data_IF_520995715699
#
_entry.id   IF_520995715699
#
_cell.length_a   1.000
_cell.length_b   1.000
_cell.length_c   1.000
_cell.angle_alpha   90.00
_cell.angle_beta   90.00
_cell.angle_gamma   90.00
#
_symmetry.space_group_name_H-M   'P 1'
#
loop_
_entity.id
_entity.type
_entity.pdbx_description
1 polymer ?
#
# COMPACT_ATOMS: atom_id res chain seq x y z
N UNK A 1 8.00 0.52 0.02
CA UNK A 1 7.16 0.46 -1.88
C UNK A 1 8.20 0.88 -2.46
N UNK A 2 8.72 0.20 -3.35
CA UNK A 2 9.92 0.63 -3.97
C UNK A 2 9.98 1.77 -5.29
N UNK A 3 8.66 1.88 -5.29
CA UNK A 3 8.00 3.03 -6.77
C UNK A 3 7.63 4.34 -6.41
N UNK A 4 7.52 4.42 -4.94
CA UNK A 4 7.25 5.80 -4.83
C UNK A 4 8.71 6.49 -4.62
N UNK A 5 8.66 7.54 -4.65
CA UNK A 5 10.02 8.49 -4.26
C UNK A 5 10.05 8.90 -3.39
N UNK A 6 10.85 9.20 -2.10
CA UNK A 6 10.73 10.16 -1.29
C UNK A 6 11.98 10.77 -0.60
N UNK A 7 11.18 12.10 -0.44
CA UNK A 7 11.92 12.77 -0.65
C UNK A 7 12.28 13.40 1.32
N UNK A 8 13.36 13.45 1.60
CA UNK A 8 13.40 13.65 2.78
C UNK A 8 12.98 15.30 3.35
N UNK A 9 12.32 15.71 4.06
CA UNK A 9 12.35 17.13 4.73
C UNK A 9 13.16 17.87 5.71
N UNK A 10 13.53 18.80 5.37
CA UNK A 10 14.43 19.63 6.12
C UNK A 10 13.61 20.07 7.64
N UNK A 11 14.34 20.28 8.42
CA UNK A 11 13.56 20.48 9.76
C UNK A 11 12.38 22.02 9.71
N UNK A 12 12.43 23.10 9.20
CA UNK A 12 11.64 24.06 8.56
C UNK A 12 10.61 23.89 8.01
N UNK A 13 10.90 22.56 6.78
CA UNK A 13 9.63 22.02 6.33
C UNK A 13 8.94 21.41 7.00
N UNK A 14 9.56 20.42 7.66
CA UNK A 14 8.71 19.21 8.54
C UNK A 14 8.01 19.70 9.88
N UNK A 15 8.66 20.95 10.72
CA UNK A 15 7.92 21.32 11.79
C UNK A 15 6.49 21.97 11.54
N UNK A 16 6.19 22.05 10.49
CA UNK A 16 4.65 23.07 10.37
C UNK A 16 3.69 21.67 10.61
N UNK A 17 4.01 20.97 10.01
CA UNK A 17 3.38 19.41 9.83
C UNK A 17 3.55 18.81 10.64
N UNK A 18 4.50 18.66 11.34
CA UNK A 18 3.93 18.06 12.93
C UNK A 18 3.33 18.77 13.90
N UNK A 19 3.52 20.03 13.87
CA UNK A 19 2.69 21.03 14.40
C UNK A 19 0.94 20.77 14.19
N UNK A 20 0.50 20.73 13.35
CA UNK A 20 -0.47 19.95 13.01
C UNK A 20 -0.79 18.76 13.17
N UNK A 21 -0.85 17.86 12.75
CA UNK A 21 -0.44 16.26 12.90
C UNK A 21 -0.40 15.99 14.28
N UNK A 22 -0.19 16.90 15.61
CA UNK A 22 0.59 16.38 16.75
C UNK A 22 -0.07 15.53 17.45
N UNK A 23 -1.41 16.26 17.70
CA UNK A 23 -2.15 15.51 18.23
C UNK A 23 -3.00 13.84 18.13
N UNK A 24 -2.76 13.85 16.82
CA UNK A 24 -2.76 12.61 16.25
C UNK A 24 -1.94 11.57 16.26
N UNK A 25 -0.43 12.11 16.31
CA UNK A 25 0.77 11.26 16.60
C UNK A 25 0.66 11.18 18.00
N UNK A 26 0.62 11.99 18.57
CA UNK A 26 0.62 11.65 19.84
C UNK A 26 -0.13 10.83 20.60
N UNK A 27 -1.77 11.17 20.12
CA UNK A 27 -2.33 9.72 20.16
C UNK A 27 -2.14 8.45 20.29
N UNK A 28 -1.33 8.53 19.12
CA UNK A 28 -0.64 7.07 18.90
C UNK A 28 1.05 6.55 19.40
N UNK A 29 0.87 7.61 20.15
CA UNK A 29 1.97 7.24 20.88
C UNK A 29 3.77 7.86 20.09
N UNK A 30 3.40 8.56 19.35
CA UNK A 30 4.67 8.99 18.66
C UNK A 30 5.37 9.55 19.36
N UNK A 31 6.98 9.95 19.51
CA UNK A 31 7.69 11.27 20.27
C UNK A 31 7.56 12.45 19.13
N UNK A 32 6.68 13.37 19.09
CA UNK A 32 6.97 14.29 18.16
C UNK A 32 7.98 15.35 18.31
N UNK A 33 9.31 15.23 19.31
CA UNK A 33 10.20 16.00 19.59
C UNK A 33 11.63 15.66 18.54
N UNK A 34 11.45 14.51 18.18
CA UNK A 34 12.47 14.66 17.06
C UNK A 34 11.77 13.38 15.93
N UNK A 35 10.89 13.63 15.25
CA UNK A 35 10.38 13.43 14.11
C UNK A 35 11.24 13.51 12.66
N UNK A 36 11.57 12.27 11.97
CA UNK A 36 12.09 12.16 10.49
C UNK A 36 10.93 12.14 9.71
N UNK A 37 10.21 13.10 8.65
CA UNK A 37 9.46 13.43 7.78
C UNK A 37 10.10 13.18 6.52
N UNK A 38 9.58 11.89 5.49
CA UNK A 38 9.92 12.13 3.74
C UNK A 38 8.63 12.29 3.53
N UNK A 39 8.22 12.45 2.03
CA UNK A 39 7.18 12.96 1.41
C UNK A 39 7.48 12.32 -0.16
N UNK A 40 6.08 11.48 -0.21
CA UNK A 40 6.46 11.13 -1.94
C UNK A 40 4.72 11.51 -2.27
N UNK A 41 5.15 12.29 -3.33
CA UNK A 41 3.98 13.22 -4.18
C UNK A 41 3.23 12.19 -4.93
N UNK A 42 1.58 11.88 -4.66
CA UNK A 42 1.03 10.49 -5.47
C UNK A 42 0.22 11.04 -6.48
N UNK A 43 0.70 10.87 -8.15
CA UNK A 43 0.27 11.23 -8.88
C UNK A 43 -1.54 11.29 -9.51
N UNK A 44 -2.38 11.27 -8.11
CA UNK A 44 -3.52 10.72 -8.40
C UNK A 44 -4.46 11.53 -7.17
N UNK A 45 -3.15 12.22 -6.79
CA UNK A 45 -4.08 13.60 -5.73
C UNK A 45 -3.55 15.06 -5.88
N UNK A 46 -4.11 15.52 -6.18
CA UNK A 46 -3.70 17.12 -6.83
C UNK A 46 -3.24 17.63 -5.32
N UNK A 47 -3.59 17.79 -4.44
CA UNK A 47 -3.51 18.37 -2.78
C UNK A 47 -2.72 17.33 -1.41
N UNK A 48 -3.57 15.96 -1.62
CA UNK A 48 -2.41 15.45 -0.52
C UNK A 48 -1.26 14.82 -1.28
N UNK A 49 -0.19 14.49 -0.13
CA UNK A 49 1.28 13.71 -0.01
C UNK A 49 1.14 12.88 0.44
N UNK A 50 2.07 11.74 -0.22
CA UNK A 50 2.15 10.62 1.31
C UNK A 50 3.10 10.96 2.20
N UNK A 51 3.43 10.72 3.27
CA UNK A 51 4.51 10.66 4.55
C UNK A 51 4.93 9.73 4.86
N UNK A 52 6.26 9.05 5.40
CA UNK A 52 6.54 8.58 5.97
C UNK A 52 7.13 9.44 7.48
N UNK A 53 6.48 9.09 8.52
CA UNK A 53 6.93 9.73 9.75
C UNK A 53 7.79 8.49 10.94
N UNK A 54 8.66 8.89 11.06
CA UNK A 54 9.91 7.93 11.78
C UNK A 54 10.08 8.74 12.99
N UNK A 55 10.24 8.27 14.01
CA UNK A 55 10.57 8.50 15.53
C UNK A 55 12.48 7.06 15.32
N UNK A 56 12.08 7.38 16.91
CA UNK A 56 13.62 6.31 16.79
C UNK A 56 12.83 4.92 16.95
N UNK A 57 11.72 4.59 16.91
CA UNK A 57 11.28 3.10 18.09
C UNK A 57 10.35 2.80 16.29
N UNK A 58 9.68 3.82 16.01
CA UNK A 58 8.40 3.55 15.26
C UNK A 58 8.49 4.35 13.54
N UNK A 59 7.82 3.69 12.96
CA UNK A 59 7.49 4.58 11.71
C UNK A 59 6.24 4.07 11.11
N UNK A 60 5.32 5.31 10.79
CA UNK A 60 3.90 5.52 9.87
C UNK A 60 4.08 6.10 9.22
N UNK A 61 2.43 6.39 9.24
CA UNK A 61 2.34 6.48 7.47
C UNK A 61 0.95 7.53 7.74
N UNK A 62 0.98 8.60 6.87
CA UNK A 62 0.06 9.74 6.78
C UNK A 62 -0.24 10.27 4.82
N UNK A 63 -1.63 10.49 4.85
CA UNK A 63 -2.12 11.09 3.72
C UNK A 63 -2.15 12.26 4.19
N UNK A 64 -1.27 13.57 3.99
CA UNK A 64 -1.31 15.12 4.81
C UNK A 64 -1.42 16.24 3.15
N UNK A 65 -2.61 17.34 3.35
CA UNK A 65 -2.00 18.68 3.24
C UNK A 65 -2.67 19.13 4.47
N UNK A 66 -1.93 20.44 4.11
CA UNK A 66 -2.26 21.97 4.68
C UNK A 66 -3.57 21.67 5.21
N UNK A 67 -3.96 21.58 7.04
CA UNK A 67 -5.42 22.07 7.92
C UNK A 67 -5.71 20.32 7.62
N UNK A 68 -5.18 19.36 6.88
CA UNK A 68 -6.21 17.63 7.06
C UNK A 68 -4.74 16.51 7.23
N UNK A 69 -4.70 16.21 8.48
CA UNK A 69 -4.14 15.24 8.46
C UNK A 69 -4.68 13.69 8.67
N UNK A 70 -4.37 12.54 8.10
CA UNK A 70 -4.61 11.67 8.08
C UNK A 70 -4.16 10.12 7.97
N UNK A 71 -4.16 9.67 9.30
CA UNK A 71 -3.02 8.32 10.04
C UNK A 71 -3.58 7.55 9.10
N UNK A 72 -2.66 6.57 8.52
CA UNK A 72 -2.62 5.13 8.09
C UNK A 72 -2.66 4.33 9.28
N UNK A 73 -3.84 3.52 9.45
CA UNK A 73 -4.18 2.68 10.56
C UNK A 73 -4.68 1.15 9.53
N UNK A 74 -3.90 0.68 8.42
CA UNK A 74 -3.40 -0.37 7.55
C UNK A 74 -5.11 -1.04 6.86
N UNK A 75 -6.66 0.18 7.43
CA UNK A 75 -7.39 -0.23 6.96
C UNK A 75 -7.93 0.42 5.54
N UNK A 76 -8.90 0.22 4.20
CA UNK A 76 -8.84 1.12 3.15
C UNK A 76 -9.66 2.08 4.11
N UNK A 77 -10.40 2.55 4.47
CA UNK A 77 -11.11 3.62 5.33
C UNK A 77 -10.98 4.69 5.38
N UNK A 78 -9.02 4.92 5.66
CA UNK A 78 -8.27 6.50 5.63
C UNK A 78 -7.88 6.71 4.03
N UNK A 79 -7.69 5.26 3.07
CA UNK A 79 -7.63 5.60 1.63
C UNK A 79 -9.12 6.29 1.23
N UNK A 80 -10.22 5.53 1.29
CA UNK A 80 -11.61 6.15 0.55
C UNK A 80 -11.98 7.47 1.36
N UNK A 81 -12.17 7.73 2.70
CA UNK A 81 -11.92 9.07 3.38
C UNK A 81 -11.59 10.37 2.54
N UNK A 82 -9.97 9.95 1.83
CA UNK A 82 -9.27 10.81 1.57
C UNK A 82 -9.39 10.98 0.17
N UNK A 83 -10.52 9.84 -0.68
CA UNK A 83 -10.67 10.19 -1.92
C UNK A 83 -11.99 10.98 -1.59
N UNK A 84 -12.73 10.95 -0.87
CA UNK A 84 -14.21 11.57 -0.83
C UNK A 84 -13.79 12.71 -0.88
N UNK A 85 -13.02 13.20 0.12
CA UNK A 85 -12.49 14.68 0.97
C UNK A 85 -11.68 15.37 -1.00
N UNK A 86 -10.74 14.51 -1.59
CA UNK A 86 -10.15 14.74 -2.49
C UNK A 86 -10.02 14.11 -3.89
N UNK A 87 -11.11 14.18 -4.89
CA UNK A 87 -11.11 13.13 -6.17
C UNK A 87 -10.14 12.62 -6.42
N UNK A 88 -10.07 11.49 -6.46
CA UNK A 88 -8.73 10.67 -6.95
C UNK A 88 -8.93 11.00 -8.61
N UNK A 89 -7.21 11.37 -9.36
CA UNK A 89 -7.45 11.26 -11.01
C UNK A 89 -6.61 10.03 -11.23
N UNK A 90 -7.58 9.20 -11.42
CA UNK A 90 -6.90 7.76 -12.38
C UNK A 90 -6.85 7.82 -13.57
N UNK A 91 -6.25 7.33 -14.56
CA UNK A 91 -5.60 7.02 -15.54
C UNK A 91 -4.55 6.08 -16.00
N UNK A 92 -4.44 5.78 -17.04
CA UNK A 92 -3.30 4.48 -17.48
C UNK A 92 -2.28 4.49 -16.86
N UNK A 93 -1.31 5.50 -16.60
CA UNK A 93 -0.31 5.69 -16.53
C UNK A 93 -0.08 5.98 -15.16
N UNK A 94 -1.15 6.09 -14.06
CA UNK A 94 -0.98 6.07 -12.49
C UNK A 94 -1.82 4.73 -12.33
N UNK A 95 -2.71 3.95 -12.58
CA UNK A 95 -3.55 3.40 -11.80
C UNK A 95 -2.89 2.18 -11.25
N UNK A 96 -1.40 1.47 -12.19
CA UNK A 96 -0.91 0.31 -11.67
C UNK A 96 -0.40 1.07 -10.21
N UNK A 97 0.78 2.35 -10.15
CA UNK A 97 1.02 2.98 -9.15
C UNK A 97 -0.11 2.56 -8.03
N UNK A 98 -1.09 3.36 -8.19
CA UNK A 98 -2.16 3.19 -7.22
C UNK A 98 -2.36 2.27 -6.55
N UNK A 99 -2.96 0.90 -7.39
CA UNK A 99 -2.90 -0.10 -6.95
C UNK A 99 -2.18 -1.07 -6.39
N UNK A 100 -0.72 -0.51 -6.37
CA UNK A 100 0.78 -1.27 -5.84
C UNK A 100 0.38 -0.64 -4.26
N UNK A 101 0.21 1.46 -4.33
CA UNK A 101 0.33 1.45 -3.22
C UNK A 101 -0.70 1.13 -2.35
N UNK A 102 -1.97 0.86 -2.50
CA UNK A 102 -3.34 0.30 -2.05
C UNK A 102 -2.80 -1.40 -0.79
N UNK A 103 -2.51 -2.15 -1.58
CA UNK A 103 -2.25 -3.47 -1.50
C UNK A 103 -0.90 -3.14 -0.54
N UNK A 104 -0.21 -2.70 -0.89
CA UNK A 104 1.11 -2.07 0.17
C UNK A 104 0.74 -1.61 1.67
N UNK A 105 -0.62 -0.83 1.30
CA UNK A 105 -0.77 -0.09 2.75
C UNK A 105 -2.06 -0.12 3.43
N UNK A 106 -3.12 -1.11 2.88
CA UNK A 106 -3.97 -1.53 3.45
C UNK A 106 -4.13 -3.98 3.35
N UNK A 107 -4.66 -3.78 4.73
CA UNK A 107 -4.74 -5.59 5.21
C UNK A 107 -6.35 -6.12 4.95
N UNK A 108 -6.48 -6.49 4.17
CA UNK A 108 -7.75 -7.49 4.39
C UNK A 108 -8.43 -8.16 6.13
N UNK A 109 -9.47 -8.18 6.40
CA UNK A 109 -9.93 -8.91 7.35
C UNK A 109 -9.22 -10.66 7.65
N UNK A 110 -9.03 -10.71 6.34
CA UNK A 110 -8.16 -12.44 6.27
C UNK A 110 -7.24 -12.08 6.27
N UNK A 111 -6.33 -11.09 6.22
CA UNK A 111 -4.87 -10.68 6.07
C UNK A 111 -4.64 -10.14 5.08
N UNK A 112 -3.02 -9.68 4.55
CA UNK A 112 -2.38 -8.84 3.26
C UNK A 112 -2.39 -9.64 1.97
N UNK A 113 -3.10 -9.14 1.48
CA UNK A 113 -2.53 -9.60 -0.23
C UNK A 113 -1.28 -8.51 -1.18
N UNK A 114 -0.62 -9.35 -0.99
CA UNK A 114 1.30 -8.72 -1.07
C UNK A 114 1.38 -8.93 -3.02
N UNK A 115 1.43 -7.99 -3.37
CA UNK A 115 1.40 -8.17 -4.74
C UNK A 115 3.33 -8.22 -5.01
N UNK A 116 3.38 -9.11 -5.88
CA UNK A 116 4.62 -9.97 -6.38
C UNK A 116 4.93 -9.91 -7.26
N UNK A 117 6.09 -9.25 -7.92
CA UNK A 117 6.53 -8.92 -9.62
C UNK A 117 7.99 -9.84 -10.31
N UNK A 118 8.61 -9.99 -8.57
CA UNK A 118 9.75 -10.67 -9.38
C UNK A 118 10.02 -11.93 -7.20
N UNK A 119 11.11 -12.25 -7.36
CA UNK A 119 10.95 -13.18 -6.40
C UNK A 119 11.40 -12.23 -5.07
N UNK A 120 12.03 -11.68 -4.98
CA UNK A 120 12.88 -10.42 -4.12
C UNK A 120 11.51 -9.66 -3.30
N UNK A 121 10.19 -9.87 -4.03
CA UNK A 121 9.12 -9.32 -3.71
C UNK A 121 8.56 -10.06 -2.62
N UNK A 122 8.67 -11.12 -2.30
CA UNK A 122 8.20 -12.43 -1.95
C UNK A 122 9.08 -12.08 -0.20
N UNK A 123 8.58 -11.89 0.63
CA UNK A 123 9.14 -12.33 2.37
C UNK A 123 9.49 -13.52 2.80
N UNK A 124 10.30 -14.55 2.29
CA UNK A 124 10.89 -15.76 2.36
C UNK A 124 11.42 -15.97 3.66
N UNK A 125 11.23 -17.39 4.13
CA UNK A 125 11.21 -17.67 5.41
C UNK A 125 12.87 -18.25 5.29
N UNK A 126 13.68 -17.82 6.61
CA UNK A 126 14.91 -18.19 6.20
C UNK A 126 14.85 -20.17 6.01
N UNK A 127 13.76 -21.14 6.19
CA UNK A 127 13.97 -22.10 5.98
C UNK A 127 13.47 -22.54 4.11
N UNK A 128 13.11 -21.14 3.53
CA UNK A 128 12.93 -21.38 1.84
C UNK A 128 13.71 -22.09 1.23
N UNK A 129 13.32 -23.11 0.62
CA UNK A 129 14.28 -23.22 -0.74
C UNK A 129 14.44 -22.87 -2.07
N UNK A 130 15.82 -23.28 -2.70
CA UNK A 130 15.98 -22.87 -3.92
C UNK A 130 15.13 -23.60 -5.06
N UNK A 131 14.44 -24.61 -4.83
CA UNK A 131 13.46 -24.96 -5.35
C UNK A 131 12.23 -24.29 -5.82
N UNK A 132 11.90 -24.22 -4.55
CA UNK A 132 10.63 -23.92 -4.19
C UNK A 132 10.33 -22.02 -4.70
N UNK A 133 11.56 -20.97 -4.46
CA UNK A 133 11.68 -19.80 -4.73
C UNK A 133 11.94 -19.82 -6.75
N UNK A 134 12.35 -20.90 -7.11
CA UNK A 134 12.45 -21.40 -8.79
C UNK A 134 10.97 -21.20 -8.74
N UNK A 135 9.74 -22.50 -8.48
CA UNK A 135 8.87 -22.62 -8.70
C UNK A 135 7.59 -21.00 -8.99
N UNK A 136 7.74 -20.62 -7.46
CA UNK A 136 7.27 -18.92 -7.44
C UNK A 136 8.07 -18.32 -8.80
N UNK A 137 9.14 -17.94 -9.05
CA UNK A 137 9.29 -17.07 -9.96
C UNK A 137 9.18 -17.24 -11.55
N UNK A 138 9.18 -18.74 -11.90
CA UNK A 138 8.52 -19.18 -13.07
C UNK A 138 7.18 -18.93 -13.05
N UNK A 139 6.28 -19.08 -12.18
CA UNK A 139 4.81 -18.21 -12.37
C UNK A 139 3.94 -16.66 -11.51
N UNK A 140 5.48 -15.63 -11.40
CA UNK A 140 5.08 -14.34 -11.05
C UNK A 140 4.80 -13.92 -12.96
N UNK A 141 4.08 -12.66 -12.41
CA UNK A 141 4.15 -12.26 -13.57
C UNK A 141 4.00 -10.34 -13.15
N UNK A 142 3.92 -9.61 -13.56
CA UNK A 142 3.95 -7.95 -13.84
C UNK A 142 2.69 -7.65 -13.33
N UNK A 143 2.32 -6.75 -12.56
CA UNK A 143 1.34 -6.28 -12.70
C UNK A 143 0.90 -4.90 -14.00
N UNK A 144 -0.53 -5.72 -14.85
CA UNK A 144 -0.70 -5.68 -16.01
C UNK A 144 -1.76 -5.01 -16.54
N UNK A 145 -2.17 -3.61 -17.18
CA UNK A 145 -3.07 -3.13 -17.37
C UNK A 145 -3.73 -4.20 -18.09
N UNK A 146 -5.22 -4.23 -18.58
CA UNK A 146 -6.07 -4.96 -19.32
C UNK A 146 -7.12 -4.09 -20.01
N UNK A 147 -7.01 -2.87 -19.75
CA UNK A 147 -7.90 -2.07 -20.30
C UNK A 147 -9.03 -1.38 -19.58
N UNK A 148 -10.25 -0.79 -19.48
CA UNK A 148 -11.26 -0.60 -19.11
C UNK A 148 -12.29 -1.37 -19.02
N UNK A 149 -13.01 -2.45 -17.91
CA UNK A 149 -14.69 -2.67 -18.43
C UNK A 149 -15.82 -2.67 -18.79
N UNK A 150 -16.68 -2.72 -19.09
CA UNK A 150 -17.94 -2.20 -19.70
C UNK A 150 -18.62 -1.25 -18.06
N UNK A 151 -18.04 -1.71 -16.58
CA UNK A 151 -18.50 -1.23 -15.63
C UNK A 151 -17.63 0.18 -15.14
N UNK A 152 -17.10 0.30 -16.60
CA UNK A 152 -16.50 1.80 -16.44
C UNK A 152 -15.04 1.95 -15.32
N UNK A 153 -14.56 0.73 -14.58
CA UNK A 153 -13.40 0.05 -13.71
C UNK A 153 -12.21 -0.36 -14.87
N UNK A 154 -11.27 0.69 -14.22
CA UNK A 154 -9.75 -0.33 -14.95
C UNK A 154 -9.65 -1.41 -14.26
N UNK A 155 -8.78 -2.81 -15.46
CA UNK A 155 -8.56 -4.08 -15.36
C UNK A 155 -7.28 -4.42 -15.12
N UNK A 156 -6.74 -5.10 -14.13
CA UNK A 156 -5.31 -5.46 -14.40
C UNK A 156 -5.44 -6.41 -13.73
N UNK A 157 -4.37 -7.42 -14.17
CA UNK A 157 -3.59 -8.88 -13.71
C UNK A 157 -2.43 -8.38 -12.76
N UNK A 158 -1.97 -9.69 -12.05
CA UNK A 158 -1.28 -9.64 -11.05
C UNK A 158 -0.95 -11.02 -10.62
N UNK A 159 0.37 -11.33 -10.18
CA UNK A 159 0.62 -12.31 -9.04
C UNK A 159 0.46 -11.68 -7.79
N UNK A 160 -0.14 -12.19 -7.10
CA UNK A 160 -0.17 -11.83 -5.04
C UNK A 160 -0.12 -12.75 -4.66
N UNK A 161 0.73 -12.97 -3.59
CA UNK A 161 0.72 -13.49 -2.34
C UNK A 161 -0.38 -13.66 -1.00
N UNK A 162 -1.10 -14.37 -1.02
CA UNK A 162 -2.12 -14.52 0.46
C UNK A 162 -1.89 -15.60 1.11
N UNK A 163 -1.50 -15.48 2.57
CA UNK A 163 -1.14 -16.41 3.75
C UNK A 163 0.29 -17.00 2.97
N UNK A 164 0.08 -18.43 2.82
CA UNK A 164 0.83 -19.26 2.63
C UNK A 164 0.78 -19.71 0.72
N UNK A 165 0.15 -19.04 -0.06
CA UNK A 165 -0.09 -19.06 -1.15
C UNK A 165 0.04 -18.28 -2.06
N UNK A 166 0.61 -18.86 -3.29
CA UNK A 166 0.53 -17.78 -4.58
C UNK A 166 -0.52 -17.78 -5.59
N UNK A 167 -1.49 -16.71 -5.88
CA UNK A 167 -2.37 -16.52 -6.61
C UNK A 167 -2.21 -15.82 -7.79
N UNK A 168 -2.82 -16.21 -8.61
CA UNK A 168 -3.12 -14.88 -10.12
C UNK A 168 -4.45 -14.04 -9.90
N UNK A 169 -4.94 -13.14 -10.00
CA UNK A 169 -5.89 -12.37 -9.59
C UNK A 169 -5.81 -11.38 -10.73
N UNK A 170 -7.83 -10.59 -10.90
CA UNK A 170 -8.27 -9.58 -11.67
C UNK A 170 -8.13 -8.69 -10.07
N UNK A 171 -7.10 -7.31 -10.65
CA UNK A 171 -8.13 -6.18 -9.83
C UNK A 171 -8.46 -5.65 -10.61
N UNK A 172 -9.79 -5.13 -10.08
CA UNK A 172 -11.09 -3.96 -10.66
C UNK A 172 -10.67 -2.45 -9.96
N UNK A 173 -10.23 -1.34 -10.54
CA UNK A 173 -10.33 -0.36 -10.03
C UNK A 173 -11.46 0.92 -10.10
N UNK A 174 -12.37 1.21 -9.34
CA UNK A 174 -13.00 2.19 -10.22
C UNK A 174 -12.65 3.47 -9.93
N UNK A 175 -12.99 4.48 -10.79
CA UNK A 175 -12.73 5.50 -10.97
C UNK A 175 -12.37 6.53 -9.44
N UNK A 176 -13.24 6.05 -8.57
CA UNK A 176 -12.91 7.13 -7.36
C UNK A 176 -12.02 5.95 -6.48
N UNK A 177 -11.52 5.25 -7.00
CA UNK A 177 -10.67 4.48 -6.48
C UNK A 177 -11.09 2.97 -5.50
N UNK A 178 -12.25 2.61 -5.50
CA UNK A 178 -12.39 1.23 -5.21
C UNK A 178 -12.25 0.21 -5.02
N UNK A 179 -12.05 -0.54 -5.07
CA UNK A 179 -10.87 -1.65 -5.00
C UNK A 179 -11.32 -2.90 -5.08
N UNK A 180 -11.22 -4.29 -5.75
CA UNK A 180 -11.78 -5.23 -5.40
C UNK A 180 -11.02 -6.55 -6.63
N UNK A 181 -10.95 -7.69 -5.48
CA UNK A 181 -9.88 -8.60 -6.48
C UNK A 181 -11.05 -10.01 -6.39
N UNK A 182 -11.42 -10.06 -7.80
CA UNK A 182 -11.84 -11.40 -8.62
C UNK A 182 -10.93 -12.25 -9.48
N UNK A 183 -11.34 -13.30 -9.73
CA UNK A 183 -10.71 -14.37 -10.77
C UNK A 183 -9.47 -15.11 -9.88
N UNK A 184 -9.60 -15.03 -8.69
CA UNK A 184 -8.29 -16.15 -8.24
C UNK A 184 -7.88 -17.32 -8.33
N UNK A 185 -7.48 -17.01 -9.32
CA UNK A 185 -6.74 -18.88 -9.68
C UNK A 185 -5.20 -19.07 -8.70
N UNK A 186 -5.67 -20.06 -8.17
CA UNK A 186 -3.97 -20.86 -7.33
C UNK A 186 -2.90 -21.22 -8.14
N UNK A 187 -1.89 -20.74 -8.07
CA UNK A 187 -0.67 -21.37 -8.84
C UNK A 187 0.00 -21.92 -7.94
N UNK A 188 0.52 -21.54 -7.08
CA UNK A 188 1.23 -22.55 -5.84
C UNK A 188 0.56 -22.29 -4.21
N UNK A 189 0.55 -23.03 -3.59
CA UNK A 189 0.26 -23.19 -1.82
C UNK A 189 1.39 -23.48 -1.17
N UNK A 190 1.63 -24.05 0.14
CA UNK A 190 2.44 -24.13 0.80
C UNK A 190 3.73 -23.54 1.06
N UNK A 191 3.94 -22.34 0.56
CA UNK A 191 4.96 -21.53 0.59
C UNK A 191 5.65 -21.14 2.02
N UNK A 192 6.97 -21.39 2.44
CA UNK A 192 7.60 -21.03 2.71
C UNK A 192 7.17 -19.12 3.26
N UNK A 193 6.68 -18.68 3.61
CA UNK A 193 6.34 -17.48 3.83
C UNK A 193 5.80 -17.06 5.43
N UNK A 194 5.67 -15.78 5.74
CA UNK A 194 5.31 -15.31 7.34
C UNK A 194 3.68 -14.89 6.86
N UNK A 195 3.13 -15.71 7.55
CA UNK A 195 1.40 -15.03 7.54
C UNK A 195 1.42 -13.20 8.33
N UNK A 196 1.26 -12.44 6.89
CA UNK A 196 0.70 -11.08 7.70
C UNK A 196 -0.47 -11.03 7.97
N UNK A 197 -0.95 -11.06 9.21
CA UNK A 197 -1.77 -10.94 9.90
C UNK A 197 -2.83 -9.80 9.96
N UNK A 198 -4.49 -9.52 9.76
CA UNK A 198 -5.40 -8.38 9.46
C UNK A 198 -4.67 -7.61 10.59
N UNK A 199 -5.50 -6.02 9.80
CA UNK A 199 -5.05 -5.03 10.74
C UNK A 199 -5.75 -5.18 12.22
N UNK A 200 -4.72 -5.22 13.28
CA UNK A 200 -5.17 -4.64 14.58
C UNK A 200 -6.10 -4.13 14.64
N UNK A 201 -7.30 -5.20 15.54
CA UNK A 201 -8.01 -4.26 16.05
C UNK A 201 -8.07 -3.18 16.91
N UNK A 202 -7.98 -1.88 16.77
CA UNK A 202 -7.44 -0.34 17.87
C UNK A 202 -8.58 -0.79 18.41
N UNK A 203 -8.34 -1.03 19.74
CA UNK A 203 -8.69 -1.20 21.22
C UNK A 203 -9.15 0.75 21.83
#
# INVERSE_FOLDING_TARGET
MKELSFITLSPDKAKPIIAEAREVLEAKGMDTSALELRMAALPWYESYNFYTIADHEQTRYMLYKPGDAELMNWTNEIIYRVNDKAPIKLDRKNVILYSKFFFHYVRGQLGRFIIVEKPDDVAWLDNANEEEMGKVNDRLMPVTYKGIGRDNRYLLTSSVVFKNALFKTNIRVAMDGLMELTDEELLLEDLNVPIDPPPPIEF
#
